data_IF_288200253715
#
_entry.id   IF_288200253715
#
_cell.length_a   1.000
_cell.length_b   1.000
_cell.length_c   1.000
_cell.angle_alpha   90.00
_cell.angle_beta   90.00
_cell.angle_gamma   90.00
#
_symmetry.space_group_name_H-M   'P 1'
#
loop_
_entity.id
_entity.type
_entity.pdbx_description
1 polymer ?
#
# COMPACT_ATOMS: atom_id res chain seq x y z
N UNK A 1 36.28 24.24 30.98
CA UNK A 1 37.08 25.43 30.59
C UNK A 1 36.47 26.30 30.75
N UNK A 2 37.23 27.47 31.72
CA UNK A 2 35.95 28.74 32.25
C UNK A 2 36.07 30.01 31.20
N UNK A 3 35.16 30.76 31.06
CA UNK A 3 35.07 31.02 30.42
C UNK A 3 36.00 32.40 29.37
N UNK A 4 36.65 32.56 30.34
CA UNK A 4 37.81 33.47 30.20
C UNK A 4 38.99 32.50 29.55
N UNK A 5 39.01 31.26 29.86
CA UNK A 5 39.89 30.24 28.64
C UNK A 5 39.51 30.07 27.45
N UNK A 6 37.80 30.04 27.13
CA UNK A 6 37.29 29.80 26.31
C UNK A 6 37.81 31.06 25.13
N UNK A 7 37.14 32.44 25.69
CA UNK A 7 37.72 33.62 25.35
C UNK A 7 39.30 33.63 24.55
N UNK A 8 40.07 33.02 25.50
CA UNK A 8 41.62 33.36 25.33
C UNK A 8 41.79 32.14 23.98
N UNK A 9 41.38 31.36 23.90
CA UNK A 9 41.57 30.17 23.19
C UNK A 9 41.06 30.48 21.61
N UNK A 10 39.65 31.15 21.79
CA UNK A 10 39.04 31.44 20.61
C UNK A 10 39.92 32.92 19.76
N UNK A 11 40.15 33.72 20.67
CA UNK A 11 41.54 34.59 20.00
C UNK A 11 42.25 34.51 19.44
N UNK A 12 43.05 33.23 20.02
CA UNK A 12 44.48 32.71 19.30
C UNK A 12 43.58 31.86 18.12
N UNK A 13 42.81 31.14 18.26
CA UNK A 13 42.64 30.67 16.78
C UNK A 13 41.23 31.47 15.48
N UNK A 14 41.16 32.37 15.63
CA UNK A 14 40.37 33.61 14.85
C UNK A 14 41.64 34.14 14.64
N UNK A 15 42.77 34.20 14.91
CA UNK A 15 44.07 35.26 14.54
C UNK A 15 44.18 35.24 12.83
N UNK A 16 44.44 36.32 12.03
CA UNK A 16 44.74 36.00 10.42
C UNK A 16 45.84 35.14 10.49
N UNK A 17 45.43 33.85 9.66
CA UNK A 17 46.13 32.62 9.57
C UNK A 17 47.30 32.84 8.02
N UNK A 18 47.29 34.00 7.46
CA UNK A 18 47.91 34.54 6.27
C UNK A 18 49.52 34.55 6.39
N UNK A 19 49.49 35.09 7.60
CA UNK A 19 51.18 35.64 8.38
C UNK A 19 51.86 34.74 9.02
N UNK A 20 51.10 33.65 9.13
CA UNK A 20 51.44 32.76 10.12
C UNK A 20 52.84 31.95 9.66
N UNK A 21 53.94 30.90 9.87
CA UNK A 21 54.54 29.81 9.26
C UNK A 21 53.97 28.68 9.48
N UNK A 22 54.53 27.66 9.18
CA UNK A 22 53.81 26.42 8.98
C UNK A 22 53.90 25.50 10.34
N UNK A 23 54.36 25.91 11.15
CA UNK A 23 54.63 25.66 12.22
C UNK A 23 53.77 25.68 13.72
N UNK A 24 53.66 27.17 13.26
CA UNK A 24 52.58 27.70 14.06
C UNK A 24 51.20 27.77 13.68
N UNK A 25 50.91 27.22 12.50
CA UNK A 25 49.67 26.70 11.67
C UNK A 25 49.40 25.08 12.57
N UNK A 26 50.37 24.21 12.34
CA UNK A 26 50.47 23.01 13.20
C UNK A 26 49.85 23.35 14.90
N UNK A 27 50.57 24.42 15.36
CA UNK A 27 50.06 24.98 16.65
C UNK A 27 48.57 25.11 16.99
N UNK A 28 48.16 26.09 16.05
CA UNK A 28 46.78 26.14 16.07
C UNK A 28 46.21 25.06 16.18
N UNK A 29 46.53 23.98 14.77
CA UNK A 29 45.78 22.84 14.61
C UNK A 29 45.49 21.88 16.19
N UNK A 30 46.86 21.63 16.53
CA UNK A 30 46.93 21.25 18.19
C UNK A 30 45.90 21.79 19.42
N UNK A 31 45.99 22.96 19.27
CA UNK A 31 45.60 24.28 20.12
C UNK A 31 43.72 23.84 19.95
N UNK A 32 43.25 23.65 18.63
CA UNK A 32 41.76 23.50 18.25
C UNK A 32 41.75 22.07 18.35
N UNK A 33 42.41 21.24 18.28
CA UNK A 33 42.06 19.64 18.62
C UNK A 33 41.95 19.35 20.21
N UNK A 34 42.28 19.87 21.01
CA UNK A 34 42.43 19.94 22.46
C UNK A 34 41.38 21.14 22.68
N UNK A 35 40.91 21.98 22.17
CA UNK A 35 39.65 23.26 22.88
C UNK A 35 39.11 23.25 21.51
N UNK A 36 37.77 22.34 20.68
CA UNK A 36 37.38 22.41 19.24
C UNK A 36 36.43 23.64 19.82
N UNK A 37 35.46 23.74 20.94
CA UNK A 37 34.21 24.55 20.94
C UNK A 37 34.96 25.94 21.04
N UNK A 38 36.24 26.12 21.38
CA UNK A 38 36.36 27.70 21.27
C UNK A 38 36.04 28.88 20.16
N UNK A 39 36.28 28.09 19.04
CA UNK A 39 36.46 28.74 17.48
C UNK A 39 35.73 27.31 16.72
N UNK A 40 34.72 27.76 16.03
CA UNK A 40 34.08 26.67 16.00
C UNK A 40 34.37 26.69 14.28
N UNK A 41 34.70 27.91 13.61
CA UNK A 41 34.79 28.38 12.45
C UNK A 41 36.43 28.15 11.73
N UNK A 42 37.25 28.00 12.75
CA UNK A 42 39.10 27.44 12.86
C UNK A 42 39.27 26.09 11.50
N UNK A 43 38.09 25.21 11.11
CA UNK A 43 38.15 24.14 10.27
C UNK A 43 38.41 25.00 9.03
N UNK A 44 37.48 25.91 8.83
CA UNK A 44 37.12 26.54 7.50
C UNK A 44 38.47 27.39 6.72
N UNK A 45 38.70 28.20 7.85
CA UNK A 45 39.73 28.76 7.80
C UNK A 45 41.14 28.61 7.36
N UNK A 46 41.39 27.44 7.78
CA UNK A 46 42.11 26.41 8.07
C UNK A 46 42.78 25.76 6.51
N UNK A 47 41.07 25.16 5.72
CA UNK A 47 41.34 24.56 4.56
C UNK A 47 41.28 26.11 3.66
N UNK A 48 40.50 26.44 3.91
CA UNK A 48 41.18 28.35 2.91
C UNK A 48 42.70 28.73 3.04
N UNK A 49 43.34 28.76 3.92
CA UNK A 49 44.56 28.83 4.27
C UNK A 49 45.79 27.72 3.58
N UNK A 50 45.25 26.39 3.65
CA UNK A 50 45.94 25.37 3.12
C UNK A 50 45.54 25.58 1.45
N UNK A 51 44.74 26.00 1.05
CA UNK A 51 44.05 25.72 -0.40
C UNK A 51 44.95 27.09 -0.85
N UNK A 52 45.20 28.59 -0.46
CA UNK A 52 45.81 29.52 -0.52
C UNK A 52 47.46 29.35 -0.75
N UNK A 53 48.20 28.62 0.26
CA UNK A 53 49.28 28.59 0.40
C UNK A 53 50.08 27.23 -0.08
N UNK A 54 48.84 26.22 -0.79
CA UNK A 54 50.09 24.90 -1.60
C UNK A 54 49.36 24.73 -2.69
N UNK A 55 50.12 25.22 -3.59
CA UNK A 55 49.43 25.40 -5.02
C UNK A 55 50.44 23.98 -5.26
N UNK A 56 50.08 23.55 -6.99
CA UNK A 56 50.79 22.28 -7.13
C UNK A 56 52.28 22.04 -7.13
N UNK A 57 52.86 23.58 -7.80
CA UNK A 57 54.42 24.07 -7.51
C UNK A 57 55.04 24.15 -6.19
N UNK A 58 54.23 25.04 -5.54
CA UNK A 58 54.75 24.54 -3.90
C UNK A 58 54.73 23.10 -3.30
N UNK A 59 53.50 22.15 -3.49
CA UNK A 59 53.52 21.14 -3.01
C UNK A 59 54.83 19.88 -3.73
N UNK A 60 55.18 20.51 -4.83
CA UNK A 60 56.06 19.29 -5.84
C UNK A 60 57.38 19.79 -5.23
N UNK A 61 57.50 21.32 -4.24
CA UNK A 61 58.90 21.82 -3.93
C UNK A 61 58.99 20.86 -2.34
N UNK A 62 58.09 20.86 -1.29
CA UNK A 62 58.08 20.22 -0.13
C UNK A 62 56.84 19.80 -0.03
N UNK A 63 56.31 18.66 0.33
CA UNK A 63 55.27 18.26 0.51
C UNK A 63 54.58 18.00 1.76
N UNK A 64 55.78 18.17 2.98
CA UNK A 64 55.79 17.06 4.29
C UNK A 64 54.76 18.79 5.09
N UNK A 65 54.73 19.89 4.45
CA UNK A 65 53.68 20.83 5.63
C UNK A 65 52.28 20.64 4.95
N UNK A 66 52.27 20.57 3.65
CA UNK A 66 50.98 19.95 2.93
C UNK A 66 50.02 18.92 3.90
N UNK A 67 51.43 18.17 3.91
CA UNK A 67 50.55 17.06 4.32
C UNK A 67 50.24 16.69 5.68
N UNK A 68 50.93 17.35 6.39
CA UNK A 68 50.78 17.45 7.92
C UNK A 68 49.12 18.49 8.02
N UNK A 69 48.99 19.38 7.68
CA UNK A 69 47.89 20.49 7.62
C UNK A 69 46.98 19.86 6.98
N UNK A 70 46.91 19.05 5.79
CA UNK A 70 46.14 18.68 4.87
C UNK A 70 44.95 17.68 6.22
N UNK A 71 46.23 16.57 6.66
CA UNK A 71 46.06 15.56 7.83
C UNK A 71 45.03 16.41 9.00
N UNK A 72 45.54 17.57 9.49
CA UNK A 72 44.21 18.02 10.65
C UNK A 72 43.18 18.98 9.95
N UNK A 73 43.54 19.43 8.60
CA UNK A 73 42.06 20.12 8.38
C UNK A 73 41.05 18.70 7.66
N UNK A 74 41.64 17.33 7.46
CA UNK A 74 40.70 16.67 7.05
C UNK A 74 39.97 16.20 8.72
N UNK A 75 41.02 15.89 9.61
CA UNK A 75 40.01 15.46 11.04
C UNK A 75 39.28 16.29 11.49
N UNK A 76 39.74 17.72 10.98
CA UNK A 76 38.44 18.88 11.31
C UNK A 76 37.25 19.22 10.85
N UNK A 77 37.43 18.56 9.49
CA UNK A 77 36.89 18.74 8.50
C UNK A 77 35.89 17.56 8.09
N UNK A 78 36.40 16.29 8.76
CA UNK A 78 35.51 14.97 8.11
C UNK A 78 34.66 15.12 9.12
N UNK A 79 33.45 14.69 8.18
CA UNK A 79 32.01 14.74 9.13
C UNK A 79 32.27 13.51 9.96
N UNK A 80 32.61 12.60 9.66
CA UNK A 80 33.07 11.30 11.20
C UNK A 80 33.70 11.87 12.58
N UNK A 81 34.57 12.56 12.09
CA UNK A 81 35.44 12.86 12.96
C UNK A 81 34.28 14.22 13.70
N UNK A 82 33.56 15.13 13.58
CA UNK A 82 32.51 16.07 13.86
C UNK A 82 31.79 15.50 14.10
N UNK A 83 30.52 14.33 13.62
CA UNK A 83 29.78 13.22 14.14
C UNK A 83 30.00 13.09 15.63
N UNK A 84 31.37 11.75 15.75
CA UNK A 84 32.05 11.42 16.81
C UNK A 84 32.26 12.06 17.62
N UNK A 85 32.44 13.67 17.81
CA UNK A 85 32.49 14.08 18.94
C UNK A 85 31.15 14.94 19.57
N UNK A 86 30.28 14.78 18.36
CA UNK A 86 28.74 15.37 18.63
C UNK A 86 27.99 14.11 19.50
N UNK A 87 28.62 13.29 18.94
CA UNK A 87 27.97 11.88 19.96
C UNK A 87 28.41 11.17 20.99
N UNK A 88 29.55 11.66 21.11
CA UNK A 88 30.13 11.78 22.72
C UNK A 88 30.00 12.27 23.57
N UNK A 89 29.29 13.97 23.04
CA UNK A 89 28.56 14.91 24.28
C UNK A 89 27.19 14.35 24.23
N UNK A 90 26.20 13.93 23.30
CA UNK A 90 25.79 13.45 23.32
C UNK A 90 25.44 12.14 24.68
N UNK A 91 26.41 11.43 24.39
CA UNK A 91 26.54 10.48 25.64
C UNK A 91 26.90 10.88 26.84
N UNK A 92 27.44 11.52 26.89
CA UNK A 92 27.72 12.63 28.45
C UNK A 92 27.11 12.84 29.42
N UNK A 93 25.72 13.37 28.24
CA UNK A 93 24.56 14.46 28.84
C UNK A 93 23.28 13.26 29.57
N UNK A 94 23.18 13.92 30.89
CA UNK A 94 22.09 13.37 31.36
C UNK A 94 20.63 13.56 31.00
N UNK A 95 20.41 14.53 30.20
CA UNK A 95 18.81 14.75 29.40
C UNK A 95 19.04 14.59 28.11
N UNK A 96 18.76 13.30 27.32
CA UNK A 96 19.15 13.24 26.03
C UNK A 96 17.96 13.79 25.13
N UNK A 97 16.68 13.98 25.26
CA UNK A 97 15.85 14.42 24.50
C UNK A 97 16.14 16.09 25.15
N UNK A 98 16.36 17.19 25.64
CA UNK A 98 16.82 18.70 25.41
C UNK A 98 18.24 18.56 24.42
N UNK A 99 19.24 17.07 24.74
CA UNK A 99 20.20 17.55 23.55
C UNK A 99 19.69 17.19 21.75
N UNK A 100 19.02 16.37 21.66
CA UNK A 100 18.33 16.04 20.74
C UNK A 100 17.75 17.03 20.01
N UNK A 101 17.51 17.86 20.78
CA UNK A 101 16.28 18.95 20.55
C UNK A 101 17.28 20.20 19.68
N UNK A 102 18.17 20.29 20.94
CA UNK A 102 19.17 21.63 20.41
C UNK A 102 20.08 21.29 19.24
N UNK A 103 20.44 19.93 18.91
CA UNK A 103 21.18 19.34 18.20
C UNK A 103 20.54 18.75 16.70
N UNK A 104 19.56 18.92 16.75
CA UNK A 104 18.64 18.34 15.58
C UNK A 104 19.45 18.03 14.43
N UNK A 105 19.73 19.26 14.36
CA UNK A 105 19.79 19.55 12.44
C UNK A 105 21.34 18.88 12.44
N UNK A 106 22.13 19.74 13.34
CA UNK A 106 23.33 18.60 13.38
C UNK A 106 23.06 17.42 13.11
N UNK A 107 22.92 16.56 13.98
CA UNK A 107 22.25 15.23 13.90
C UNK A 107 21.74 14.56 12.73
N UNK A 108 20.76 15.00 11.97
CA UNK A 108 19.86 15.13 10.92
C UNK A 108 21.21 15.23 9.88
N UNK A 109 22.03 16.19 9.42
CA UNK A 109 23.09 16.57 8.32
C UNK A 109 23.63 14.99 8.54
N UNK A 110 24.68 14.47 9.99
CA UNK A 110 25.16 13.50 10.00
C UNK A 110 24.77 12.34 9.52
N UNK A 111 23.31 11.65 9.73
CA UNK A 111 22.66 10.68 9.19
C UNK A 111 22.03 10.78 7.70
N UNK A 112 22.18 12.02 7.33
CA UNK A 112 21.98 11.90 5.32
C UNK A 112 23.49 11.82 4.95
N UNK A 113 24.42 11.70 5.94
CA UNK A 113 25.91 11.59 5.20
C UNK A 113 26.14 9.81 5.15
N UNK A 114 26.45 9.42 4.48
CA UNK A 114 26.53 7.54 3.93
C UNK A 114 27.65 6.91 5.37
N UNK A 115 29.36 8.23 4.90
CA UNK A 115 29.72 7.72 6.09
C UNK A 115 29.91 7.45 7.44
N UNK A 116 29.35 8.82 7.87
CA UNK A 116 28.80 9.35 9.37
C UNK A 116 27.53 8.35 9.70
N UNK A 117 26.24 8.13 8.57
CA UNK A 117 25.19 6.69 9.04
C UNK A 117 26.49 5.72 9.12
N UNK A 118 27.09 5.05 8.12
CA UNK A 118 28.03 3.91 8.46
C UNK A 118 28.99 4.04 9.85
N UNK A 119 29.36 4.85 9.86
CA UNK A 119 30.30 5.23 10.93
C UNK A 119 28.99 4.48 12.17
N UNK A 120 28.17 5.18 12.32
CA UNK A 120 26.94 5.51 13.35
C UNK A 120 26.77 3.57 13.59
N UNK A 121 26.52 3.20 12.46
CA UNK A 121 25.69 1.53 12.46
C UNK A 121 26.63 0.82 13.12
N UNK A 122 28.01 1.26 13.12
CA UNK A 122 28.90 0.54 14.38
C UNK A 122 29.33 1.10 15.22
N UNK A 123 28.92 1.56 15.83
CA UNK A 123 29.04 2.24 17.11
C UNK A 123 28.41 1.60 17.93
N UNK A 124 28.52 0.55 18.56
CA UNK A 124 27.18 -0.30 19.23
C UNK A 124 26.42 0.37 20.57
N UNK A 125 27.71 1.19 21.30
CA UNK A 125 27.17 1.93 22.34
C UNK A 125 26.46 3.51 22.20
N UNK A 126 27.23 3.84 20.91
CA UNK A 126 26.23 4.96 20.85
C UNK A 126 24.99 5.00 19.96
N UNK A 127 24.83 4.22 19.36
CA UNK A 127 23.45 3.33 18.35
C UNK A 127 22.29 3.06 19.58
N UNK A 128 22.82 2.37 20.42
CA UNK A 128 21.91 1.77 21.34
C UNK A 128 21.14 2.96 22.31
N UNK A 129 22.16 4.37 22.27
CA UNK A 129 21.08 5.50 23.36
C UNK A 129 20.87 6.40 22.34
N UNK A 130 20.94 6.31 21.00
CA UNK A 130 20.06 7.13 19.90
C UNK A 130 19.20 5.95 19.87
N UNK A 131 18.55 4.53 19.81
CA UNK A 131 17.79 3.71 19.60
C UNK A 131 16.85 3.80 20.85
N UNK A 132 17.38 3.82 21.62
CA UNK A 132 16.68 4.08 22.82
C UNK A 132 16.23 5.44 22.99
N UNK A 133 16.58 6.86 22.44
CA UNK A 133 15.87 7.63 22.69
C UNK A 133 14.79 8.20 21.05
N UNK A 134 13.67 8.89 21.25
CA UNK A 134 12.50 8.62 20.45
C UNK A 134 12.49 9.56 19.65
N UNK A 135 13.38 10.64 19.84
CA UNK A 135 13.70 11.66 18.84
C UNK A 135 15.03 11.67 17.72
N UNK A 136 15.87 10.44 18.56
CA UNK A 136 16.78 9.93 17.73
C UNK A 136 16.61 9.00 16.70
N UNK A 137 15.25 8.38 17.17
CA UNK A 137 14.67 6.84 16.72
C UNK A 137 14.10 7.64 15.57
N UNK A 138 13.35 8.83 15.74
CA UNK A 138 12.10 9.37 14.48
C UNK A 138 13.65 10.25 13.39
N UNK A 139 14.24 10.82 13.82
CA UNK A 139 15.48 11.36 12.83
C UNK A 139 15.99 9.66 12.24
N UNK A 140 16.56 8.56 12.50
CA UNK A 140 16.83 7.74 11.99
C UNK A 140 15.88 7.08 10.79
N UNK A 141 14.80 7.39 11.17
CA UNK A 141 13.77 6.67 10.56
C UNK A 141 13.06 7.26 9.40
N UNK A 142 13.64 9.04 9.65
CA UNK A 142 13.45 9.53 8.41
C UNK A 142 14.60 9.84 6.84
N UNK A 143 15.85 8.96 7.81
CA UNK A 143 16.90 9.04 6.95
C UNK A 143 16.69 7.54 6.08
N UNK A 144 16.92 8.05 5.07
CA UNK A 144 16.75 6.85 3.68
C UNK A 144 18.32 6.11 4.05
N UNK A 145 19.30 6.76 4.32
CA UNK A 145 20.82 6.56 4.36
C UNK A 145 21.24 6.02 5.90
N UNK A 146 20.76 6.40 6.45
CA UNK A 146 20.97 5.81 7.85
C UNK A 146 20.05 5.14 8.58
N UNK A 147 18.90 4.66 8.18
CA UNK A 147 18.07 3.43 7.73
C UNK A 147 18.39 2.44 6.75
N UNK A 148 19.47 2.37 5.91
CA UNK A 148 20.16 1.35 5.35
C UNK A 148 21.23 1.10 5.91
N UNK A 149 22.02 1.86 6.33
CA UNK A 149 23.38 1.83 6.84
C UNK A 149 22.87 0.51 8.41
N UNK A 150 21.79 1.23 9.19
CA UNK A 150 21.60 0.40 10.28
C UNK A 150 20.89 -1.30 9.88
N UNK A 151 19.77 -1.06 8.98
CA UNK A 151 19.11 -2.63 8.86
C UNK A 151 20.16 -3.40 7.80
N UNK A 152 21.19 -3.08 6.80
CA UNK A 152 21.84 -4.03 6.49
C UNK A 152 22.89 -4.55 6.83
N UNK A 153 23.41 -3.71 8.43
CA UNK A 153 24.58 -4.23 9.38
C UNK A 153 23.58 -5.32 10.59
N UNK A 154 24.18 -6.40 10.28
CA UNK A 154 23.41 -7.17 11.06
C UNK A 154 23.78 -6.81 12.84
N UNK A 155 24.56 -6.31 13.56
CA UNK A 155 24.79 -5.99 15.28
C UNK A 155 23.98 -4.71 15.03
N UNK A 156 23.99 -3.82 14.16
CA UNK A 156 23.11 -2.42 13.87
C UNK A 156 21.85 -2.83 13.67
N UNK A 157 21.28 -4.15 12.98
CA UNK A 157 20.03 -4.40 13.18
C UNK A 157 19.59 -4.68 14.30
N UNK A 158 20.14 -5.57 15.05
CA UNK A 158 19.72 -6.15 16.37
C UNK A 158 19.54 -5.16 17.38
N UNK A 159 20.41 -4.38 17.50
CA UNK A 159 19.94 -3.14 18.25
C UNK A 159 18.79 -2.22 17.84
N UNK A 160 18.40 -2.03 16.43
CA UNK A 160 17.47 -1.68 16.06
C UNK A 160 15.88 -2.60 16.50
N UNK A 161 15.87 -3.71 16.12
CA UNK A 161 15.16 -4.68 16.62
C UNK A 161 14.86 -4.48 18.16
N UNK A 162 15.32 -3.93 18.69
CA UNK A 162 15.67 -4.35 20.32
C UNK A 162 14.80 -2.60 20.90
N UNK A 163 14.92 -1.27 19.75
CA UNK A 163 14.95 0.08 20.23
C UNK A 163 13.19 -0.32 21.26
N UNK A 164 13.32 0.43 21.84
CA UNK A 164 11.84 0.31 22.81
C UNK A 164 10.23 0.97 22.14
N UNK A 165 10.66 1.97 21.23
CA UNK A 165 9.55 2.43 20.79
C UNK A 165 9.97 2.24 19.38
N UNK A 166 9.96 1.70 19.05
CA UNK A 166 10.14 1.07 17.34
C UNK A 166 8.93 1.63 17.18
N UNK A 167 8.18 0.20 17.19
CA UNK A 167 6.65 0.40 16.55
C UNK A 167 6.02 1.57 16.68
N UNK A 168 5.97 2.18 17.83
CA UNK A 168 5.05 3.28 17.46
C UNK A 168 5.73 4.51 16.86
N UNK A 169 7.32 4.18 16.40
CA UNK A 169 7.98 5.73 15.77
C UNK A 169 7.93 5.27 14.21
N UNK A 170 8.60 4.01 13.84
CA UNK A 170 9.09 3.43 12.97
C UNK A 170 8.06 3.72 11.74
N UNK A 171 6.91 3.10 11.85
CA UNK A 171 5.72 3.29 11.15
C UNK A 171 5.66 4.19 10.46
N UNK A 172 5.75 5.76 11.28
CA UNK A 172 5.33 7.06 10.83
C UNK A 172 5.81 7.76 9.67
N UNK A 173 7.32 6.79 9.48
CA UNK A 173 8.22 7.88 8.79
C UNK A 173 8.49 6.65 7.28
N UNK A 174 8.50 7.31 6.24
CA UNK A 174 7.87 7.06 4.87
C UNK A 174 9.54 6.11 4.46
N UNK A 175 10.63 6.59 4.74
CA UNK A 175 12.17 6.26 4.64
C UNK A 175 12.46 5.44 5.00
N UNK A 176 12.29 5.12 5.99
CA UNK A 176 12.69 3.72 7.22
C UNK A 176 11.75 2.76 6.55
N UNK A 177 10.80 3.07 6.53
CA UNK A 177 9.51 1.96 5.70
C UNK A 177 9.74 1.45 4.72
N UNK A 178 10.35 2.22 3.64
CA UNK A 178 10.32 1.87 2.24
C UNK A 178 11.89 1.39 2.30
N UNK A 179 12.83 1.60 2.96
CA UNK A 179 14.16 1.00 2.93
C UNK A 179 14.03 -0.34 3.55
N UNK A 180 12.90 -0.68 4.93
CA UNK A 180 12.55 -1.92 5.20
C UNK A 180 11.76 -2.98 4.24
N UNK A 181 10.66 -2.21 3.68
CA UNK A 181 9.87 -2.57 2.76
C UNK A 181 11.06 -3.28 1.67
N UNK A 182 12.09 -3.12 1.36
CA UNK A 182 13.05 -3.60 0.07
C UNK A 182 13.64 -5.44 0.67
N UNK A 183 13.86 -5.55 1.41
CA UNK A 183 13.96 -6.56 2.21
C UNK A 183 13.08 -7.73 2.67
N UNK A 184 12.53 -8.55 2.14
CA UNK A 184 11.90 -9.92 2.66
C UNK A 184 12.22 -10.76 3.67
N UNK A 185 13.27 -10.38 3.97
CA UNK A 185 13.80 -11.16 5.35
C UNK A 185 12.77 -9.94 6.69
N UNK A 186 13.18 -8.45 6.39
CA UNK A 186 12.53 -7.75 7.47
C UNK A 186 11.23 -7.17 7.38
N UNK A 187 10.71 -7.63 6.13
CA UNK A 187 9.10 -8.03 5.99
C UNK A 187 8.44 -9.02 6.73
N UNK A 188 9.25 -10.47 6.51
CA UNK A 188 9.06 -11.37 7.10
C UNK A 188 9.29 -10.89 8.68
N UNK A 189 10.06 -10.53 9.35
CA UNK A 189 10.18 -10.18 10.66
C UNK A 189 9.04 -9.41 11.32
N UNK A 190 8.43 -8.17 10.31
CA UNK A 190 7.28 -7.49 10.82
C UNK A 190 6.50 -8.37 10.54
N UNK A 191 5.49 -9.71 9.98
CA UNK A 191 4.64 -10.29 9.25
C UNK A 191 5.11 -11.00 11.36
N UNK A 192 5.97 -11.66 11.47
CA UNK A 192 5.88 -12.45 12.49
C UNK A 192 6.06 -11.93 14.17
N UNK A 193 6.46 -10.23 13.80
CA UNK A 193 6.62 -9.82 15.24
C UNK A 193 4.78 -8.98 15.48
N UNK A 194 4.14 -9.68 16.25
CA UNK A 194 2.83 -9.55 16.15
C UNK A 194 2.73 -7.77 16.83
N UNK A 195 3.58 -7.29 17.27
CA UNK A 195 3.56 -5.59 17.75
C UNK A 195 3.75 -5.13 16.31
N UNK A 196 4.75 -5.18 15.61
CA UNK A 196 5.34 -5.00 14.05
C UNK A 196 4.02 -4.85 13.64
N UNK A 197 3.63 -5.91 13.05
CA UNK A 197 2.89 -6.15 11.98
C UNK A 197 0.96 -5.38 12.49
N UNK A 198 0.93 -5.18 13.72
CA UNK A 198 -0.51 -4.26 14.21
C UNK A 198 0.17 -3.12 13.67
N UNK A 199 1.31 -2.63 14.35
CA UNK A 199 1.95 -1.09 14.05
C UNK A 199 1.72 -0.66 12.73
N UNK A 200 2.51 -1.47 11.71
CA UNK A 200 2.22 -1.30 10.45
C UNK A 200 1.19 -1.05 9.73
N UNK A 201 -0.20 -2.38 9.65
CA UNK A 201 -1.42 -2.17 9.29
C UNK A 201 -2.45 -0.67 9.51
N UNK A 202 -1.50 -0.15 11.21
CA UNK A 202 -2.37 1.10 11.97
C UNK A 202 -1.92 2.31 11.26
N UNK A 203 -0.67 2.09 10.14
CA UNK A 203 0.06 3.75 9.34
C UNK A 203 -0.21 3.63 8.26
N UNK A 204 -0.94 4.37 7.88
CA UNK A 204 -1.53 4.69 6.74
C UNK A 204 0.29 5.06 5.88
N UNK A 205 1.14 5.60 6.25
CA UNK A 205 2.31 6.11 5.82
C UNK A 205 3.23 4.78 5.41
N UNK A 206 3.06 3.87 6.45
CA UNK A 206 3.92 2.29 6.70
C UNK A 206 3.12 1.49 5.50
N UNK A 207 1.67 1.72 5.52
CA UNK A 207 1.06 0.95 4.38
C UNK A 207 1.37 1.51 2.81
N UNK A 208 1.80 2.60 2.99
CA UNK A 208 1.94 3.09 1.74
C UNK A 208 3.09 2.70 1.18
N UNK A 209 4.07 2.97 1.85
CA UNK A 209 5.90 1.91 1.84
C UNK A 209 5.64 0.48 1.38
N UNK A 210 4.94 -0.44 1.97
CA UNK A 210 4.51 -1.95 2.04
C UNK A 210 3.94 -1.79 0.44
N UNK A 211 3.20 -1.19 -0.19
CA UNK A 211 2.29 -1.53 -0.99
C UNK A 211 2.63 -0.76 -2.53
N UNK A 212 3.87 -0.03 -2.36
CA UNK A 212 4.73 0.30 -3.35
C UNK A 212 6.34 -0.45 -3.28
N UNK A 213 6.16 -0.98 -2.56
CA UNK A 213 7.62 -2.49 -2.53
C UNK A 213 7.05 -4.03 -3.07
N UNK A 214 7.25 -4.43 -4.49
CA UNK A 214 7.07 -5.40 -5.24
C UNK A 214 7.22 -6.37 -3.93
N UNK A 215 8.44 -6.51 -3.30
CA UNK A 215 9.14 -7.46 -2.29
C UNK A 215 8.27 -7.79 -1.21
N UNK A 216 7.60 -6.44 -0.56
CA UNK A 216 6.89 -6.62 0.80
C UNK A 216 5.59 -6.97 0.21
N UNK A 217 4.70 -6.45 -0.33
CA UNK A 217 3.15 -6.89 -1.20
C UNK A 217 3.70 -8.20 -1.27
N UNK A 218 4.42 -8.91 -2.32
CA UNK A 218 4.61 -10.30 -2.11
C UNK A 218 4.45 -11.42 -1.43
N UNK A 219 5.03 -10.85 0.07
CA UNK A 219 5.63 -11.27 1.11
C UNK A 219 3.93 -11.20 1.77
N UNK A 220 3.68 -9.85 1.93
CA UNK A 220 2.25 -9.72 2.84
C UNK A 220 1.16 -10.58 1.90
N UNK A 221 0.66 -10.75 0.95
CA UNK A 221 -0.32 -11.44 -0.55
C UNK A 221 -0.17 -12.97 0.18
N UNK A 222 1.06 -13.81 0.01
CA UNK A 222 1.30 -14.98 0.40
C UNK A 222 1.34 -15.15 2.15
N UNK A 223 1.27 -14.21 3.11
CA UNK A 223 1.06 -14.86 4.37
C UNK A 223 -0.57 -14.29 5.09
N UNK A 224 -0.67 -15.66 5.28
CA UNK A 224 -2.38 -15.67 5.97
C UNK A 224 -2.38 -14.90 6.99
N UNK A 225 -1.25 -14.71 7.89
CA UNK A 225 -1.25 -13.99 9.05
C UNK A 225 -1.43 -12.59 8.57
N UNK A 226 -0.44 -11.88 7.93
CA UNK A 226 -0.63 -10.64 6.84
C UNK A 226 -1.94 -10.08 6.71
N UNK A 227 -2.47 -10.77 5.78
CA UNK A 227 -3.69 -10.89 5.12
C UNK A 227 -4.68 -11.06 6.09
N UNK A 228 -5.02 -11.85 7.27
CA UNK A 228 -5.96 -11.54 8.14
C UNK A 228 -5.56 -10.24 8.90
N UNK A 229 -4.72 -9.40 9.34
CA UNK A 229 -4.28 -8.47 9.96
C UNK A 229 -4.66 -6.86 9.13
N UNK A 230 -4.30 -7.19 7.92
CA UNK A 230 -4.61 -5.68 6.79
C UNK A 230 -5.89 -6.24 6.61
N UNK A 231 -6.74 -7.41 6.28
CA UNK A 231 -7.97 -7.00 6.30
C UNK A 231 -9.09 -7.14 7.74
N UNK A 232 -8.45 -6.74 8.54
CA UNK A 232 -9.28 -6.62 9.95
C UNK A 232 -8.62 -4.59 10.17
N UNK A 233 -7.96 -4.19 9.48
CA UNK A 233 -7.45 -2.92 9.82
C UNK A 233 -8.41 -1.76 8.52
N UNK A 234 -8.74 -1.21 9.23
CA UNK A 234 -9.26 0.18 8.00
C UNK A 234 -8.59 0.82 7.17
N UNK A 235 -7.36 1.00 8.16
CA UNK A 235 -6.93 2.05 7.38
C UNK A 235 -5.58 1.33 6.25
N UNK A 236 -5.79 -0.23 6.44
CA UNK A 236 -5.04 -0.90 5.37
C UNK A 236 -5.77 -1.49 4.20
N UNK A 237 -6.94 -1.87 4.61
CA UNK A 237 -7.95 -1.85 3.51
C UNK A 237 -8.15 -0.75 2.63
N UNK A 238 -8.42 0.68 3.33
CA UNK A 238 -8.18 1.84 2.45
C UNK A 238 -7.19 1.98 1.26
N UNK A 239 -6.17 1.42 2.31
CA UNK A 239 -5.06 2.07 1.36
C UNK A 239 -4.59 0.47 0.01
N UNK A 240 -5.06 -0.50 0.25
CA UNK A 240 -5.12 -1.63 -0.64
C UNK A 240 -6.10 -1.18 -1.62
N UNK A 241 -7.32 -0.91 -1.51
CA UNK A 241 -8.31 -0.61 -2.44
C UNK A 241 -8.08 0.44 -3.15
N UNK A 242 -7.41 1.21 -2.29
CA UNK A 242 -6.73 2.53 -3.75
C UNK A 242 -5.88 2.33 -4.56
N UNK A 243 -5.11 1.29 -4.28
CA UNK A 243 -3.66 0.75 -5.52
C UNK A 243 -3.80 -0.38 -6.40
N UNK A 244 -3.99 -0.15 -7.57
CA UNK A 244 -4.30 -0.53 -8.68
C UNK A 244 -2.98 -1.79 -8.52
N UNK A 245 -1.80 -1.48 -8.11
CA UNK A 245 -0.71 -2.62 -8.23
C UNK A 245 -0.64 -3.49 -6.92
N UNK A 246 -1.43 -2.72 -5.59
CA UNK A 246 -1.88 -3.77 -4.25
C UNK A 246 -2.95 -4.49 -4.87
N UNK A 247 -4.04 -4.06 -5.47
CA UNK A 247 -5.25 -5.00 -5.72
C UNK A 247 -4.81 -6.22 -7.44
N UNK A 248 -4.10 -5.74 -8.18
CA UNK A 248 -3.11 -6.96 -9.19
C UNK A 248 -2.77 -7.95 -8.14
N UNK A 249 -1.92 -7.49 -7.32
CA UNK A 249 -1.10 -8.77 -6.26
C UNK A 249 -1.95 -9.66 -5.41
N UNK A 250 -2.95 -8.66 -4.26
CA UNK A 250 -4.06 -9.59 -4.36
C UNK A 250 -4.87 -10.52 -4.83
N UNK A 251 -5.36 -10.59 -6.10
CA UNK A 251 -5.99 -10.94 -6.75
C UNK A 251 -5.58 -11.85 -7.69
N UNK A 252 -4.07 -11.94 -8.11
CA UNK A 252 -3.20 -13.12 -8.45
C UNK A 252 -2.63 -13.73 -7.32
N UNK A 253 -3.01 -13.62 -5.81
CA UNK A 253 -2.18 -14.63 -4.75
C UNK A 253 -4.25 -15.60 -4.69
N UNK A 254 -3.54 -16.53 -4.79
CA UNK A 254 -4.89 -17.87 -4.22
C UNK A 254 -4.91 -17.39 -2.67
N UNK A 255 -4.28 -17.14 -1.98
CA UNK A 255 -4.27 -16.88 -0.46
C UNK A 255 -4.82 -15.62 -0.01
N UNK A 256 -4.56 -14.61 -0.50
CA UNK A 256 -5.05 -13.11 -0.50
C UNK A 256 -6.20 -12.96 -1.00
N UNK A 257 -7.15 -13.83 -2.22
CA UNK A 257 -7.69 -13.98 -2.67
C UNK A 257 -8.48 -14.36 -2.11
N UNK A 258 -8.73 -15.21 -1.28
CA UNK A 258 -9.64 -16.40 -0.68
C UNK A 258 -9.84 -15.27 1.06
N UNK A 259 -8.75 -15.28 1.27
CA UNK A 259 -9.05 -14.23 2.72
C UNK A 259 -10.32 -13.06 2.11
N UNK A 260 -10.06 -12.12 1.03
CA UNK A 260 -10.95 -11.05 0.67
C UNK A 260 -11.87 -11.81 0.70
N UNK A 261 -12.38 -12.65 -0.06
CA UNK A 261 -13.51 -13.29 -0.60
C UNK A 261 -14.43 -14.08 0.71
N UNK A 262 -13.32 -13.91 1.57
CA UNK A 262 -14.18 -14.54 2.99
C UNK A 262 -15.02 -13.74 4.05
N UNK A 263 -14.13 -12.55 4.05
CA UNK A 263 -14.96 -11.51 4.61
C UNK A 263 -15.39 -10.54 4.19
N UNK A 264 -16.40 -10.22 5.07
CA UNK A 264 -17.45 -8.98 4.46
C UNK A 264 -17.21 -7.49 4.56
N UNK A 265 -16.35 -7.53 5.66
CA UNK A 265 -15.55 -6.18 5.72
C UNK A 265 -14.63 -5.46 4.41
N UNK A 266 -14.19 -6.86 4.35
CA UNK A 266 -12.91 -6.52 3.22
C UNK A 266 -13.52 -6.57 1.47
N UNK A 267 -14.98 -7.40 1.98
CA UNK A 267 -16.03 -7.21 0.24
C UNK A 267 -16.63 -6.01 0.11
N UNK A 268 -17.03 -5.64 1.23
CA UNK A 268 -17.78 -4.13 1.39
C UNK A 268 -16.55 -3.24 0.94
N UNK A 269 -15.26 -3.10 1.54
CA UNK A 269 -14.24 -2.04 1.23
C UNK A 269 -13.88 -1.76 -0.82
N UNK A 270 -14.00 -3.27 -1.23
CA UNK A 270 -13.72 -3.27 -2.34
C UNK A 270 -14.87 -3.09 -3.35
N UNK A 271 -16.00 -3.13 -2.91
CA UNK A 271 -17.24 -3.10 -3.82
C UNK A 271 -17.26 -1.51 -3.42
N UNK A 272 -16.71 -0.86 -2.54
CA UNK A 272 -17.17 0.86 -2.67
C UNK A 272 -15.90 1.25 -3.43
N UNK A 273 -15.00 0.81 -3.40
CA UNK A 273 -13.53 0.97 -4.70
C UNK A 273 -14.22 0.93 -5.81
N UNK A 274 -13.60 2.15 -7.05
CA UNK A 274 -13.73 2.49 -7.86
C UNK A 274 -12.90 1.27 -8.77
N UNK A 275 -11.46 2.00 -8.26
CA UNK A 275 -10.03 1.07 -8.59
C UNK A 275 -10.21 -0.42 -7.94
N UNK A 276 -10.84 -1.07 -7.20
CA UNK A 276 -10.32 -2.56 -6.91
C UNK A 276 -11.82 -2.96 -7.21
N UNK A 277 -13.06 -2.68 -7.37
CA UNK A 277 -13.92 -3.03 -8.48
C UNK A 277 -13.48 -3.35 -10.11
N UNK A 278 -13.06 -2.49 -10.27
CA UNK A 278 -12.46 -2.33 -12.23
C UNK A 278 -11.03 -3.34 -12.32
N UNK A 279 -10.41 -3.47 -10.72
CA UNK A 279 -9.58 -4.98 -11.06
C UNK A 279 -10.31 -6.34 -10.81
N UNK A 280 -11.32 -6.24 -9.86
CA UNK A 280 -11.99 -7.41 -9.98
C UNK A 280 -12.54 -7.95 -11.31
N UNK A 281 -13.71 -7.27 -11.32
CA UNK A 281 -14.07 -7.65 -12.57
C UNK A 281 -13.83 -7.99 -14.13
N UNK A 282 -12.45 -7.55 -14.13
CA UNK A 282 -11.37 -7.39 -15.15
C UNK A 282 -10.79 -8.36 -15.33
N UNK A 283 -10.33 -9.37 -13.78
CA UNK A 283 -9.70 -10.29 -13.66
C UNK A 283 -10.83 -11.39 -13.88
N UNK A 284 -10.51 -12.30 -14.91
CA UNK A 284 -10.74 -13.34 -14.59
C UNK A 284 -10.63 -14.61 -13.98
N UNK A 285 -9.60 -14.73 -12.91
CA UNK A 285 -9.07 -15.28 -11.61
C UNK A 285 -10.00 -14.95 -10.73
N UNK A 286 -10.19 -13.77 -10.43
CA UNK A 286 -10.95 -13.04 -9.46
C UNK A 286 -12.48 -13.06 -9.54
N UNK A 287 -12.65 -13.37 -10.66
CA UNK A 287 -14.67 -13.26 -10.91
C UNK A 287 -14.89 -14.71 -10.89
N UNK A 288 -14.07 -15.52 -11.31
CA UNK A 288 -14.00 -17.14 -11.54
C UNK A 288 -14.74 -17.47 -9.66
N UNK A 289 -13.17 -16.65 -9.05
CA UNK A 289 -13.11 -16.78 -7.63
C UNK A 289 -14.08 -16.05 -7.03
N UNK A 290 -14.85 -15.01 -7.17
CA UNK A 290 -15.98 -14.97 -6.67
C UNK A 290 -17.84 -15.46 -7.13
N UNK A 291 -17.35 -15.86 -8.21
CA UNK A 291 -18.67 -16.61 -8.72
C UNK A 291 -18.29 -17.58 -8.05
N UNK A 292 -17.44 -18.46 -7.63
CA UNK A 292 -17.30 -19.71 -6.51
C UNK A 292 -17.96 -19.33 -4.98
N UNK A 293 -17.78 -18.60 -4.89
CA UNK A 293 -17.85 -17.98 -3.29
C UNK A 293 -19.13 -17.39 -3.05
N UNK A 294 -20.45 -17.86 -2.22
CA UNK A 294 -21.48 -17.62 -1.81
C UNK A 294 -21.48 -16.14 -1.16
N UNK A 295 -20.79 -16.44 -0.23
CA UNK A 295 -20.55 -14.77 0.42
C UNK A 295 -19.96 -13.51 -0.24
N UNK A 296 -19.05 -13.68 -1.18
CA UNK A 296 -18.57 -12.92 -2.29
C UNK A 296 -19.99 -12.47 -3.18
N UNK A 297 -20.68 -13.63 -3.67
CA UNK A 297 -21.81 -13.15 -4.78
C UNK A 297 -22.81 -12.71 -3.93
N UNK A 298 -23.43 -13.03 -2.89
CA UNK A 298 -24.07 -11.98 -1.55
C UNK A 298 -23.87 -10.36 -1.67
N UNK A 299 -22.85 -10.30 -1.26
CA UNK A 299 -21.92 -9.02 -1.03
C UNK A 299 -22.05 -8.05 -2.55
N UNK A 300 -21.78 -8.79 -3.42
CA UNK A 300 -21.69 -8.36 -5.44
C UNK A 300 -23.21 -8.15 -5.37
N UNK A 301 -24.42 -8.67 -5.29
CA UNK A 301 -25.48 -8.70 -5.69
C UNK A 301 -26.24 -7.51 -4.89
N UNK A 302 -25.54 -7.26 -3.50
CA UNK A 302 -25.81 -6.37 -2.76
C UNK A 302 -25.48 -4.97 -3.05
N UNK A 303 -24.13 -5.45 -4.14
CA UNK A 303 -23.67 -3.47 -4.41
C UNK A 303 -24.39 -3.29 -5.94
N UNK A 304 -25.12 -2.53 -6.07
CA UNK A 304 -25.60 -1.63 -7.27
C UNK A 304 -24.22 -1.26 -8.10
N UNK A 305 -23.48 -0.77 -7.04
CA UNK A 305 -22.03 -0.17 -8.01
C UNK A 305 -21.42 -1.36 -8.89
N UNK A 306 -21.41 -2.11 -8.06
CA UNK A 306 -20.72 -3.55 -8.73
C UNK A 306 -21.35 -4.54 -9.42
N UNK A 307 -22.43 -4.18 -9.32
CA UNK A 307 -23.39 -4.75 -10.67
C UNK A 307 -23.01 -4.36 -12.21
N UNK A 308 -23.17 -2.75 -11.54
CA UNK A 308 -22.91 -1.67 -12.80
C UNK A 308 -21.90 -2.01 -13.49
N UNK A 309 -20.19 -2.17 -13.53
CA UNK A 309 -19.56 -2.83 -13.87
C UNK A 309 -19.46 -3.81 -13.94
N UNK A 310 -19.91 -4.80 -13.43
CA UNK A 310 -20.25 -6.28 -14.02
C UNK A 310 -20.72 -6.37 -15.28
N UNK A 311 -21.96 -5.64 -15.21
CA UNK A 311 -23.43 -5.84 -16.73
C UNK A 311 -22.23 -4.70 -17.69
N UNK A 312 -21.34 -3.61 -17.48
CA UNK A 312 -20.91 -3.11 -18.69
C UNK A 312 -18.96 -4.75 -18.91
N UNK A 313 -19.13 -5.32 -18.16
CA UNK A 313 -17.86 -5.90 -18.31
C UNK A 313 -18.14 -7.60 -19.07
N UNK A 314 -17.99 -7.73 -20.14
CA UNK A 314 -18.07 -8.92 -21.45
C UNK A 314 -17.69 -10.08 -20.55
N UNK A 315 -16.34 -10.19 -20.18
CA UNK A 315 -15.59 -11.01 -19.22
C UNK A 315 -15.99 -11.72 -18.24
N UNK A 316 -16.81 -10.55 -17.62
CA UNK A 316 -17.62 -11.02 -16.14
C UNK A 316 -18.78 -11.64 -16.63
N UNK A 317 -19.69 -10.74 -17.17
CA UNK A 317 -20.58 -11.88 -17.29
C UNK A 317 -20.72 -12.92 -18.12
N UNK A 318 -19.97 -12.96 -18.88
CA UNK A 318 -19.50 -14.41 -19.64
C UNK A 318 -19.22 -16.05 -18.42
N UNK A 319 -18.33 -15.35 -17.24
CA UNK A 319 -18.03 -16.08 -16.62
C UNK A 319 -18.97 -16.12 -15.18
N UNK A 320 -20.18 -15.34 -15.03
CA UNK A 320 -21.27 -15.59 -14.10
C UNK A 320 -22.64 -15.97 -14.89
N UNK A 321 -22.29 -16.24 -16.39
CA UNK A 321 -23.34 -16.98 -17.26
C UNK A 321 -22.61 -18.71 -16.71
N UNK A 322 -21.49 -18.73 -16.78
CA UNK A 322 -21.06 -20.01 -16.76
C UNK A 322 -20.89 -20.67 -15.34
N UNK A 323 -21.38 -19.92 -14.38
CA UNK A 323 -21.63 -20.04 -12.92
C UNK A 323 -22.78 -19.74 -12.60
N UNK A 324 -24.01 -20.40 -13.87
CA UNK A 324 -25.38 -20.11 -13.33
C UNK A 324 -25.55 -20.18 -12.38
N UNK A 325 -25.31 -21.57 -11.35
CA UNK A 325 -25.98 -21.56 -9.96
C UNK A 325 -25.72 -20.43 -8.88
N UNK A 326 -24.28 -19.99 -8.85
CA UNK A 326 -24.04 -18.82 -8.40
C UNK A 326 -24.91 -17.58 -8.60
N UNK A 327 -24.92 -17.42 -9.81
CA UNK A 327 -25.93 -16.69 -9.90
C UNK A 327 -27.10 -16.36 -9.67
N UNK A 328 -27.79 -17.42 -10.18
CA UNK A 328 -29.10 -17.49 -9.61
C UNK A 328 -29.49 -17.49 -8.54
N UNK A 329 -28.68 -18.09 -7.15
CA UNK A 329 -28.30 -17.93 -5.72
C UNK A 329 -28.88 -16.37 -5.00
N UNK A 330 -28.32 -15.91 -6.10
CA UNK A 330 -28.39 -14.31 -5.40
C UNK A 330 -29.38 -13.99 -6.26
N UNK A 331 -30.18 -14.20 -7.42
CA UNK A 331 -31.25 -13.12 -8.10
C UNK A 331 -32.02 -12.11 -7.45
N UNK A 332 -32.46 -12.75 -6.56
CA UNK A 332 -33.45 -11.75 -5.33
C UNK A 332 -32.80 -10.79 -4.90
N UNK A 333 -31.59 -10.84 -4.31
CA UNK A 333 -31.13 -9.70 -3.92
C UNK A 333 -30.57 -9.08 -4.62
N UNK A 334 -30.03 -9.36 -5.93
CA UNK A 334 -29.31 -8.92 -7.27
C UNK A 334 -31.13 -7.56 -7.26
N UNK A 335 -32.42 -8.70 -7.81
CA UNK A 335 -33.18 -7.71 -7.97
C UNK A 335 -33.70 -6.68 -7.20
N UNK A 336 -33.98 -6.84 -5.78
CA UNK A 336 -34.03 -5.69 -5.00
C UNK A 336 -33.12 -4.47 -5.06
N UNK A 337 -31.86 -4.84 -4.98
CA UNK A 337 -30.94 -4.18 -5.29
C UNK A 337 -30.96 -2.76 -6.43
N UNK A 338 -31.28 -3.68 -7.79
CA UNK A 338 -31.35 -2.75 -9.15
C UNK A 338 -32.50 -1.68 -8.88
N UNK A 339 -33.66 -2.42 -8.05
CA UNK A 339 -35.01 -1.70 -7.88
C UNK A 339 -35.04 -0.54 -7.36
N UNK A 340 -34.21 -0.51 -6.40
CA UNK A 340 -33.77 0.67 -5.55
C UNK A 340 -33.00 1.91 -6.39
N UNK A 341 -32.53 1.47 -7.42
CA UNK A 341 -31.22 2.27 -7.37
C UNK A 341 -30.89 2.23 -9.47
N UNK A 342 -31.30 1.69 -9.91
CA UNK A 342 -31.52 1.55 -11.99
C UNK A 342 -32.28 1.47 -12.17
N UNK A 343 -33.00 2.32 -13.63
CA UNK A 343 -33.74 2.19 -14.03
C UNK A 343 -34.42 1.42 -14.75
N UNK A 344 -35.79 0.77 -14.39
CA UNK A 344 -36.43 0.00 -15.61
C UNK A 344 -36.50 0.72 -16.59
N UNK A 345 -36.33 -0.03 -17.68
CA UNK A 345 -36.32 0.45 -19.21
C UNK A 345 -37.58 -0.42 -20.42
N UNK A 346 -37.71 -1.79 -19.43
CA UNK A 346 -38.81 -1.94 -20.26
C UNK A 346 -39.51 -3.49 -19.03
N UNK A 347 -40.77 -3.22 -18.79
CA UNK A 347 -41.57 -4.47 -18.30
C UNK A 347 -42.78 -5.35 -19.25
N UNK A 348 -42.46 -6.46 -19.85
CA UNK A 348 -43.10 -7.02 -20.67
C UNK A 348 -43.82 -8.28 -20.51
N UNK A 349 -45.10 -8.79 -20.87
CA UNK A 349 -45.16 -10.04 -20.76
C UNK A 349 -45.06 -10.94 -21.92
N UNK A 350 -44.27 -11.95 -21.78
CA UNK A 350 -43.52 -12.91 -22.97
C UNK A 350 -44.89 -14.17 -22.98
N UNK A 351 -45.61 -14.23 -24.06
CA UNK A 351 -46.97 -15.05 -24.29
C UNK A 351 -46.83 -15.46 -25.54
N UNK A 352 -46.67 -16.97 -25.96
CA UNK A 352 -46.75 -17.18 -27.13
C UNK A 352 -47.45 -18.68 -26.89
N UNK A 353 -48.68 -18.93 -27.98
CA UNK A 353 -49.40 -19.46 -28.48
C UNK A 353 -49.59 -20.49 -28.95
N UNK A 354 -48.40 -20.69 -29.68
CA UNK A 354 -48.15 -21.63 -30.92
C UNK A 354 -47.81 -22.90 -30.21
N UNK A 355 -48.09 -24.28 -30.58
CA UNK A 355 -47.34 -25.59 -30.53
C UNK A 355 -46.15 -25.72 -30.72
N UNK A 356 -45.19 -26.30 -30.00
CA UNK A 356 -43.90 -26.56 -30.19
C UNK A 356 -42.57 -25.75 -29.50
N UNK A 357 -41.58 -26.45 -29.52
CA UNK A 357 -40.30 -25.23 -29.09
C UNK A 357 -39.88 -24.17 -29.85
N UNK A 358 -40.09 -22.87 -29.17
CA UNK A 358 -39.91 -21.55 -30.58
C UNK A 358 -39.39 -20.32 -29.37
N UNK A 359 -38.91 -19.35 -30.11
CA UNK A 359 -38.70 -18.24 -29.21
C UNK A 359 -40.08 -17.34 -29.08
N UNK A 360 -39.94 -16.55 -27.35
CA UNK A 360 -41.25 -15.63 -27.59
C UNK A 360 -40.80 -14.20 -28.54
N UNK A 361 -41.84 -14.05 -29.30
CA UNK A 361 -41.82 -12.16 -30.11
C UNK A 361 -41.29 -11.51 -29.32
N UNK A 362 -41.13 -11.39 -28.14
CA UNK A 362 -40.71 -10.35 -27.61
C UNK A 362 -39.38 -10.26 -26.70
N UNK A 363 -38.64 -10.94 -27.46
CA UNK A 363 -37.40 -11.48 -27.22
C UNK A 363 -36.03 -10.22 -27.54
N UNK A 364 -36.43 -9.80 -28.88
CA UNK A 364 -35.87 -7.96 -29.47
C UNK A 364 -36.27 -7.27 -28.47
N UNK A 365 -36.79 -7.13 -27.87
CA UNK A 365 -36.96 -6.40 -26.48
C UNK A 365 -36.06 -6.09 -25.26
N UNK A 366 -35.49 -7.67 -25.19
CA UNK A 366 -34.46 -7.51 -24.17
C UNK A 366 -32.81 -7.67 -24.32
N UNK A 367 -32.74 -7.30 -25.67
CA UNK A 367 -31.15 -7.29 -25.82
C UNK A 367 -30.87 -5.46 -25.84
N UNK A 368 -31.95 -4.95 -25.37
CA UNK A 368 -30.76 -3.20 -24.91
C UNK A 368 -31.41 -2.76 -23.57
N UNK A 369 -30.71 -1.84 -22.81
CA UNK A 369 -29.23 -1.75 -23.29
C UNK A 369 -28.32 -2.55 -23.11
N UNK A 370 -27.06 -2.66 -24.06
CA UNK A 370 -25.91 -4.13 -23.64
C UNK A 370 -25.55 -3.86 -22.26
N UNK A 371 -25.40 -2.77 -21.54
CA UNK A 371 -25.21 -3.24 -19.86
C UNK A 371 -26.47 -3.29 -18.84
N UNK A 372 -27.24 -4.10 -19.96
CA UNK A 372 -28.73 -4.32 -19.00
C UNK A 372 -28.44 -5.27 -17.92
N UNK A 373 -29.53 -5.54 -17.35
CA UNK A 373 -29.89 -7.02 -16.66
C UNK A 373 -31.65 -7.23 -16.86
N UNK A 374 -31.50 -8.44 -16.57
CA UNK A 374 -32.46 -9.14 -17.51
C UNK A 374 -33.56 -9.99 -16.25
N UNK A 375 -34.60 -9.84 -15.45
CA UNK A 375 -35.13 -10.28 -14.50
C UNK A 375 -36.74 -10.91 -14.98
N UNK A 376 -36.78 -12.62 -15.00
CA UNK A 376 -38.11 -12.92 -15.39
C UNK A 376 -38.81 -13.76 -14.19
N UNK A 377 -39.89 -13.66 -14.25
CA UNK A 377 -40.96 -14.14 -13.48
C UNK A 377 -41.65 -15.33 -14.30
N UNK A 378 -40.90 -16.56 -14.50
CA UNK A 378 -41.51 -17.65 -14.87
C UNK A 378 -42.95 -18.80 -15.14
N UNK A 379 -43.80 -18.78 -16.28
CA UNK A 379 -44.98 -19.10 -14.82
C UNK A 379 -45.81 -19.90 -16.34
N UNK A 380 -47.10 -20.21 -16.30
CA UNK A 380 -47.99 -20.56 -17.27
C UNK A 380 -48.82 -19.49 -18.65
N UNK A 381 -48.88 -19.82 -19.76
CA UNK A 381 -49.99 -18.57 -20.21
C UNK A 381 -51.10 -18.24 -19.38
N UNK A 382 -51.77 -19.17 -19.00
CA UNK A 382 -53.31 -19.19 -18.60
C UNK A 382 -53.38 -20.13 -17.33
N UNK A 383 -54.27 -20.06 -16.70
CA UNK A 383 -54.82 -21.00 -15.58
C UNK A 383 -55.32 -22.59 -16.36
N UNK A 384 -55.68 -22.20 -17.50
CA UNK A 384 -56.24 -23.41 -18.52
C UNK A 384 -55.49 -24.02 -18.79
N UNK A 385 -53.97 -23.48 -18.72
CA UNK A 385 -52.12 -24.58 -19.31
C UNK A 385 -51.50 -24.77 -17.82
N UNK A 386 -52.00 -25.30 -17.01
CA UNK A 386 -50.97 -25.66 -15.83
C UNK A 386 -49.82 -26.50 -16.42
N UNK A 387 -49.46 -27.26 -17.35
CA UNK A 387 -48.31 -27.56 -17.39
C UNK A 387 -47.62 -26.73 -18.17
N UNK A 388 -47.88 -25.79 -18.51
CA UNK A 388 -47.16 -24.14 -19.15
C UNK A 388 -45.55 -23.84 -18.87
N UNK A 389 -44.58 -24.02 -19.63
CA UNK A 389 -43.56 -24.02 -19.25
C UNK A 389 -43.03 -22.71 -20.11
N UNK A 390 -42.13 -21.77 -19.87
CA UNK A 390 -40.89 -20.87 -20.02
C UNK A 390 -39.23 -21.32 -19.49
N UNK A 391 -38.24 -20.98 -20.58
CA UNK A 391 -36.99 -21.15 -19.97
C UNK A 391 -36.45 -20.26 -20.09
N UNK A 392 -35.53 -19.19 -18.96
CA UNK A 392 -34.55 -17.87 -19.53
C UNK A 392 -33.71 -18.81 -20.07
N UNK A 393 -33.11 -18.37 -21.05
CA UNK A 393 -31.79 -18.54 -21.82
C UNK A 393 -30.72 -17.16 -21.45
N UNK A 394 -29.47 -17.58 -21.31
CA UNK A 394 -28.70 -16.50 -21.62
C UNK A 394 -28.29 -16.42 -22.55
N UNK A 395 -27.65 -14.87 -22.69
CA UNK A 395 -26.77 -14.67 -24.45
C UNK A 395 -26.13 -14.97 -25.32
N UNK A 396 -25.45 -16.34 -24.59
CA UNK A 396 -24.61 -17.47 -24.91
C UNK A 396 -25.56 -18.71 -25.80
N UNK A 397 -27.09 -19.02 -25.05
CA UNK A 397 -27.68 -19.92 -25.70
C UNK A 397 -27.84 -21.15 -24.59
N UNK A 398 -27.15 -20.79 -22.91
CA UNK A 398 -27.18 -21.57 -22.04
C UNK A 398 -28.52 -21.38 -20.85
N UNK A 399 -28.74 -22.37 -20.63
CA UNK A 399 -29.98 -22.43 -19.24
C UNK A 399 -29.56 -21.19 -18.09
N UNK A 400 -30.31 -20.16 -18.00
CA UNK A 400 -30.08 -19.69 -17.04
C UNK A 400 -31.41 -19.98 -15.63
N UNK A 401 -32.45 -20.08 -16.26
CA UNK A 401 -33.12 -20.51 -15.47
C UNK A 401 -34.64 -21.22 -16.01
N UNK A 402 -35.19 -22.32 -15.30
CA UNK A 402 -36.17 -23.29 -15.75
C UNK A 402 -37.21 -23.11 -15.42
N UNK A 403 -38.16 -23.39 -16.18
CA UNK A 403 -39.91 -22.66 -15.35
C UNK A 403 -40.65 -22.56 -14.89
N UNK A 404 -41.33 -21.73 -13.72
CA UNK A 404 -42.15 -22.25 -12.94
C UNK A 404 -42.85 -22.88 -12.59
N UNK A 405 -44.18 -23.14 -11.41
CA UNK A 405 -45.44 -23.33 -11.66
C UNK A 405 -46.38 -22.11 -11.36
N UNK A 406 -46.55 -21.10 -11.62
CA UNK A 406 -46.96 -20.00 -11.66
C UNK A 406 -48.02 -19.70 -12.72
N UNK A 407 -49.61 -19.49 -12.15
CA UNK A 407 -50.05 -19.14 -13.12
C UNK A 407 -50.07 -17.50 -13.63
N UNK A 408 -50.02 -17.61 -14.92
CA UNK A 408 -50.78 -15.99 -15.01
C UNK A 408 -49.52 -14.94 -15.11
N UNK A 409 -48.44 -15.41 -14.87
CA UNK A 409 -46.95 -14.34 -14.92
C UNK A 409 -47.08 -13.32 -15.64
N UNK A 410 -48.05 -11.98 -15.24
CA UNK A 410 -47.94 -10.61 -15.39
C UNK A 410 -47.33 -9.60 -15.12
N UNK A 411 -46.54 -9.38 -13.71
CA UNK A 411 -45.45 -8.67 -12.97
C UNK A 411 -44.39 -9.60 -12.61
N UNK A 412 -43.64 -9.18 -11.69
CA UNK A 412 -42.44 -9.61 -11.14
C UNK A 412 -42.96 -9.97 -9.78
N UNK A 413 -43.92 -10.80 -9.82
CA UNK A 413 -44.59 -11.31 -7.80
C UNK A 413 -43.02 -12.46 -7.84
N UNK A 414 -42.42 -13.18 -8.33
CA UNK A 414 -41.29 -13.51 -7.68
C UNK A 414 -40.11 -13.52 -9.04
N UNK A 415 -38.56 -13.51 -8.71
CA UNK A 415 -37.71 -13.89 -9.60
C UNK A 415 -37.51 -15.43 -9.93
N UNK A 416 -37.61 -15.81 -11.03
CA UNK A 416 -37.46 -16.99 -11.13
C UNK A 416 -35.96 -16.58 -12.06
N UNK A 417 -36.01 -16.02 -12.59
CA UNK A 417 -34.17 -16.29 -13.18
C UNK A 417 -33.74 -14.68 -13.61
N UNK A 418 -32.12 -14.43 -13.34
CA UNK A 418 -31.66 -13.12 -13.99
C UNK A 418 -30.78 -13.46 -15.02
N UNK A 419 -30.39 -12.58 -15.93
CA UNK A 419 -29.52 -13.18 -17.14
C UNK A 419 -28.82 -11.46 -17.50
N UNK A 420 -28.35 -11.24 -18.71
CA UNK A 420 -27.58 -10.19 -18.73
C UNK A 420 -28.45 -9.93 -19.97
N UNK A 421 -28.46 -8.94 -20.35
CA UNK A 421 -28.94 -8.75 -22.17
C UNK A 421 -28.38 -9.03 -22.80
N UNK A 422 -29.49 -9.16 -24.02
CA UNK A 422 -29.38 -10.64 -25.20
C UNK A 422 -30.25 -12.03 -24.61
N UNK A 423 -30.64 -12.27 -23.63
CA UNK A 423 -31.50 -12.86 -22.95
C UNK A 423 -32.02 -13.30 -23.52
N UNK A 424 -32.62 -14.75 -23.94
CA UNK A 424 -34.08 -14.97 -24.84
C UNK A 424 -34.43 -16.30 -23.65
N UNK A 425 -36.19 -15.58 -23.75
CA UNK A 425 -37.43 -16.41 -23.39
C UNK A 425 -38.00 -17.68 -24.48
N UNK A 426 -37.57 -18.66 -23.86
CA UNK A 426 -37.93 -19.86 -24.49
C UNK A 426 -39.00 -20.66 -24.13
N UNK A 427 -40.33 -20.90 -25.39
CA UNK A 427 -41.62 -21.82 -24.29
C UNK A 427 -40.55 -23.27 -24.90
N UNK A 428 -40.79 -23.91 -23.93
CA UNK A 428 -40.49 -25.42 -23.67
C UNK A 428 -41.44 -26.99 -24.06
N UNK A 429 -42.73 -26.21 -24.16
CA UNK A 429 -44.70 -26.54 -24.10
C UNK A 429 -45.12 -26.09 -24.83
N UNK A 430 -46.23 -26.70 -25.29
CA UNK A 430 -47.24 -26.04 -25.84
C UNK A 430 -47.84 -24.61 -25.51
N UNK A 431 -48.00 -24.46 -24.31
CA UNK A 431 -48.17 -22.86 -24.19
C UNK A 431 -47.41 -22.65 -22.92
N UNK A 432 -46.56 -21.27 -23.17
CA UNK A 432 -46.17 -20.27 -21.83
C UNK A 432 -46.33 -19.19 -21.79
N UNK A 433 -45.59 -18.46 -20.27
CA UNK A 433 -46.59 -17.53 -20.20
C UNK A 433 -45.62 -16.77 -19.24
N UNK A 434 -44.76 -15.81 -19.33
CA UNK A 434 -43.71 -15.18 -18.10
C UNK A 434 -43.91 -13.61 -18.11
N UNK A 435 -43.36 -13.16 -17.02
CA UNK A 435 -42.89 -11.58 -17.46
C UNK A 435 -41.36 -11.68 -16.82
N UNK A 436 -41.18 -10.52 -18.03
CA UNK A 436 -39.28 -9.81 -18.31
C UNK A 436 -39.66 -8.81 -17.63
N UNK A 437 -38.47 -8.34 -16.81
CA UNK A 437 -38.08 -6.60 -17.03
C UNK A 437 -36.70 -6.78 -17.19
N UNK A 438 -36.20 -5.51 -17.86
CA UNK A 438 -35.02 -4.65 -18.60
C UNK A 438 -34.81 -3.89 -17.60
N UNK A 439 -33.64 -3.57 -16.36
CA UNK A 439 -33.03 -2.50 -15.87
C UNK A 439 -31.99 -2.66 -16.23
N UNK A 440 -31.54 -0.67 -16.24
CA UNK A 440 -29.86 -0.64 -16.78
C UNK A 440 -29.93 0.51 -15.90
N UNK A 441 -28.47 0.46 -15.19
CA UNK A 441 -28.01 1.49 -14.14
C UNK A 441 -27.85 2.82 -15.00
N UNK A 442 -28.14 3.55 -14.21
CA UNK A 442 -28.60 4.86 -14.11
C UNK A 442 -26.61 5.91 -14.11
#
# INVERSE_FOLDING_TARGET
>A
MTPEQKAAIAAKLGADLAPLDNDRLIELCLLHRAQPKALESFPNALTAEINRRFSAAEIARDDVPYSILQHFANQFTGVVPYFHRLMQDMAATVNRDIWFTDNAEAFKAALANEEAAAWLAGQTDILNKCLGNRLALGYIAQSTVAATAILTRAEALAQWKNAPALWDIWPQHAAGMQVLAKSAELVQYIIDTAAALKAVVASETAMKAVLASETALKAVVASETAMKAVLASETALKAVVASETAMKAVLASETALKAVLASETAMKAVLASETAIKAVVTSETAMKAVAASETAMKAVAASSFALKFIATTDGSRKILMAHNKALQAVRTVMYETVQRSWKKILGTTLRDGQRGEHYDSGNSALTSPANALVFVCLGSYSSSYPGGRHRLEHPDGSISADGGYRDTSQSMIAVDGVSFAGAKVKQTVEYGGSYAEVWAPQ
#
